data_IF_677933750936
#
_entry.id   IF_677933750936
#
_cell.length_a   1.000
_cell.length_b   1.000
_cell.length_c   1.000
_cell.angle_alpha   90.00
_cell.angle_beta   90.00
_cell.angle_gamma   90.00
#
_symmetry.space_group_name_H-M   'P 1'
#
loop_
_entity.id
_entity.type
_entity.pdbx_description
1 polymer ?
#
# COMPACT_ATOMS: atom_id res chain seq x y z
N UNK A 1 -15.85 -10.02 16.94
CA UNK A 1 -17.44 -10.04 16.24
C UNK A 1 -16.68 -8.98 14.97
N UNK A 2 -17.14 -10.02 13.54
CA UNK A 2 -16.54 -9.23 11.98
C UNK A 2 -18.08 -8.25 11.68
N UNK A 3 -17.75 -7.23 12.20
CA UNK A 3 -18.50 -6.14 11.07
C UNK A 3 -19.19 -6.38 10.35
N UNK A 4 -20.43 -6.14 9.85
CA UNK A 4 -21.36 -6.69 8.95
C UNK A 4 -20.69 -5.28 7.58
N UNK A 5 -20.52 -6.39 6.79
CA UNK A 5 -19.89 -5.88 5.04
C UNK A 5 -21.30 -4.58 4.36
N UNK A 6 -21.28 -3.59 4.30
CA UNK A 6 -22.32 -3.26 3.45
C UNK A 6 -21.99 -2.68 2.34
N UNK A 7 -23.03 -2.67 1.17
CA UNK A 7 -22.72 -1.99 0.00
C UNK A 7 -24.03 -1.52 -0.53
N UNK A 8 -23.94 -0.32 -1.10
CA UNK A 8 -25.11 0.58 -2.12
C UNK A 8 -25.57 -0.09 -3.07
N UNK A 9 -26.34 -0.85 -3.41
CA UNK A 9 -26.57 -1.36 -4.68
C UNK A 9 -27.63 -0.01 -5.15
N UNK A 10 -27.48 0.23 -6.39
CA UNK A 10 -28.52 0.91 -7.33
C UNK A 10 -29.76 -0.25 -7.64
N UNK A 11 -30.85 -0.22 -7.38
CA UNK A 11 -31.73 -1.16 -7.71
C UNK A 11 -33.07 -0.64 -8.68
N UNK A 12 -33.34 -0.81 -9.68
CA UNK A 12 -34.54 0.21 -10.58
C UNK A 12 -35.58 -0.97 -9.90
N UNK A 13 -36.51 0.12 -9.11
CA UNK A 13 -37.93 -0.66 -8.44
C UNK A 13 -39.08 0.17 -9.76
N UNK A 14 -40.01 -0.43 -10.18
CA UNK A 14 -41.18 0.35 -10.47
C UNK A 14 -42.08 0.60 -9.83
N UNK A 15 -42.44 1.58 -10.30
CA UNK A 15 -43.51 2.14 -9.81
C UNK A 15 -44.69 2.09 -9.48
N UNK A 16 -45.64 1.41 -8.29
CA UNK A 16 -46.75 1.20 -8.18
C UNK A 16 -47.54 2.44 -8.97
N UNK A 17 -48.08 2.85 -9.42
CA UNK A 17 -49.06 3.99 -10.31
C UNK A 17 -50.27 4.12 -9.22
N UNK A 18 -50.86 5.56 -9.35
CA UNK A 18 -52.18 5.40 -8.22
C UNK A 18 -52.64 5.97 -9.24
N UNK A 19 -53.72 4.95 -9.38
CA UNK A 19 -54.84 5.00 -10.27
C UNK A 19 -54.91 5.36 -11.98
N UNK A 20 -55.57 4.13 -12.69
CA UNK A 20 -55.45 4.51 -14.10
C UNK A 20 -55.85 5.66 -14.63
N UNK A 21 -54.95 6.55 -15.30
CA UNK A 21 -55.07 7.35 -16.70
C UNK A 21 -55.03 6.52 -17.56
N UNK A 22 -55.48 7.90 -18.41
CA UNK A 22 -55.46 7.36 -19.88
C UNK A 22 -53.94 7.46 -20.60
N UNK A 23 -53.08 7.42 -20.05
CA UNK A 23 -51.86 7.27 -20.42
C UNK A 23 -51.48 5.69 -20.30
N UNK A 24 -51.73 4.73 -19.99
CA UNK A 24 -51.49 3.67 -19.51
C UNK A 24 -51.15 2.62 -20.52
N UNK A 25 -50.31 3.55 -21.43
CA UNK A 25 -49.92 3.07 -22.68
C UNK A 25 -48.59 2.18 -22.30
N UNK A 26 -48.56 0.59 -23.17
CA UNK A 26 -47.02 -0.14 -22.77
C UNK A 26 -45.98 0.71 -23.34
N UNK A 27 -45.84 1.54 -24.26
CA UNK A 27 -45.11 2.08 -24.45
C UNK A 27 -44.01 2.93 -23.42
N UNK A 28 -45.04 3.58 -22.61
CA UNK A 28 -44.77 4.56 -21.54
C UNK A 28 -44.55 4.47 -20.23
N UNK A 29 -44.98 2.82 -19.93
CA UNK A 29 -45.00 1.92 -18.83
C UNK A 29 -43.55 1.46 -18.74
N UNK A 30 -42.34 1.62 -19.65
CA UNK A 30 -40.88 1.29 -19.64
C UNK A 30 -39.94 2.69 -18.92
N UNK A 31 -40.52 3.75 -18.91
CA UNK A 31 -39.81 4.56 -18.90
C UNK A 31 -39.88 5.41 -17.05
N UNK A 32 -40.92 4.69 -16.49
CA UNK A 32 -41.39 4.70 -15.34
C UNK A 32 -40.43 3.92 -14.45
N UNK A 33 -39.25 3.37 -14.19
CA UNK A 33 -38.60 2.91 -13.61
C UNK A 33 -37.65 3.88 -12.77
N UNK A 34 -37.52 3.84 -11.73
CA UNK A 34 -36.86 4.60 -10.55
C UNK A 34 -35.67 3.90 -10.29
N UNK A 35 -34.18 4.68 -10.29
CA UNK A 35 -33.20 3.62 -9.59
C UNK A 35 -32.98 4.37 -7.80
N UNK A 36 -33.30 3.87 -7.22
CA UNK A 36 -33.24 3.48 -5.99
C UNK A 36 -31.89 3.50 -5.35
N UNK A 37 -30.97 4.35 -4.54
CA UNK A 37 -30.37 3.89 -3.78
C UNK A 37 -30.48 2.66 -2.53
N UNK A 38 -30.14 1.18 -2.72
CA UNK A 38 -30.43 0.40 -1.37
C UNK A 38 -29.46 -0.16 -0.88
N UNK A 39 -28.81 -0.24 0.28
CA UNK A 39 -28.30 -0.56 1.46
C UNK A 39 -28.42 -1.71 1.74
N UNK A 40 -27.42 -2.56 1.17
CA UNK A 40 -27.25 -4.16 1.77
C UNK A 40 -26.55 -4.79 2.55
N UNK A 41 -26.91 -5.16 3.62
CA UNK A 41 -25.72 -5.40 4.61
C UNK A 41 -25.67 -6.83 5.21
N UNK A 42 -24.68 -7.45 4.79
CA UNK A 42 -25.13 -8.69 5.31
C UNK A 42 -25.20 -8.86 6.76
N UNK A 43 -25.15 -10.31 7.35
CA UNK A 43 -24.93 -10.33 8.74
C UNK A 43 -23.75 -10.23 9.47
N UNK A 44 -23.47 -10.01 10.78
CA UNK A 44 -22.64 -9.85 11.31
C UNK A 44 -22.14 -11.14 11.70
N UNK A 45 -21.14 -12.06 11.72
CA UNK A 45 -20.16 -12.91 12.06
C UNK A 45 -19.64 -13.03 13.37
N UNK A 46 -20.17 -13.55 14.22
CA UNK A 46 -19.34 -14.00 16.03
C UNK A 46 -17.96 -14.53 15.77
N UNK A 47 -17.38 -14.48 16.23
CA UNK A 47 -15.84 -15.13 16.03
C UNK A 47 -15.19 -15.13 17.60
N UNK A 48 -15.42 -16.82 17.78
CA UNK A 48 -15.08 -17.23 19.28
C UNK A 48 -13.42 -17.36 19.19
N UNK A 49 -12.38 -16.60 19.97
CA UNK A 49 -11.34 -16.26 19.99
C UNK A 49 -10.67 -17.00 20.91
N UNK A 50 -9.81 -18.18 20.66
CA UNK A 50 -9.20 -19.22 22.14
C UNK A 50 -7.81 -18.73 22.11
N UNK A 51 -7.87 -18.74 23.90
CA UNK A 51 -6.64 -18.64 24.57
C UNK A 51 -5.82 -19.20 23.94
N UNK A 52 -4.25 -18.30 24.69
CA UNK A 52 -3.27 -19.29 24.16
C UNK A 52 -3.29 -20.55 25.54
N UNK A 53 -2.31 -21.84 25.15
CA UNK A 53 -1.64 -22.16 26.41
C UNK A 53 -0.84 -22.00 27.13
N UNK A 54 -1.05 -22.60 28.26
CA UNK A 54 -0.30 -21.36 29.89
C UNK A 54 1.42 -21.80 28.91
N UNK A 55 2.45 -21.30 29.81
CA UNK A 55 3.65 -21.21 29.29
C UNK A 55 4.28 -20.58 28.32
N UNK A 56 3.46 -19.36 27.87
CA UNK A 56 4.03 -18.32 26.88
C UNK A 56 5.67 -17.80 26.90
N UNK A 57 5.98 -18.10 26.42
CA UNK A 57 7.83 -17.07 26.39
C UNK A 57 7.77 -16.10 26.90
N UNK A 58 8.73 -15.39 27.16
CA UNK A 58 8.71 -14.00 27.20
C UNK A 58 9.11 -12.92 26.35
N UNK A 59 9.54 -13.58 25.03
CA UNK A 59 10.30 -12.86 24.25
C UNK A 59 8.93 -12.86 23.41
N UNK A 60 7.77 -13.25 23.63
CA UNK A 60 6.46 -13.68 22.36
C UNK A 60 6.09 -11.93 22.20
N UNK A 61 6.08 -11.76 20.53
CA UNK A 61 6.07 -10.42 20.36
C UNK A 61 4.32 -10.34 19.29
N UNK A 62 4.12 -11.51 19.51
CA UNK A 62 2.79 -11.84 18.67
C UNK A 62 2.49 -12.85 17.38
N UNK A 63 3.87 -13.24 17.03
CA UNK A 63 3.64 -14.47 15.54
C UNK A 63 2.91 -15.87 15.93
N UNK A 64 1.83 -15.87 15.36
CA UNK A 64 1.33 -16.90 15.04
C UNK A 64 0.73 -17.35 13.96
N UNK A 65 1.44 -18.70 13.67
CA UNK A 65 1.35 -19.44 12.03
C UNK A 65 2.57 -20.46 12.28
N UNK A 66 3.43 -20.37 11.52
CA UNK A 66 4.83 -21.42 11.35
C UNK A 66 5.80 -20.52 10.07
N UNK A 67 6.72 -20.67 10.77
CA UNK A 67 8.07 -19.54 10.11
C UNK A 67 9.56 -20.49 10.34
N UNK A 68 9.81 -20.11 8.71
CA UNK A 68 11.44 -20.26 8.98
C UNK A 68 12.14 -18.70 8.87
N UNK A 69 13.00 -18.36 10.05
CA UNK A 69 13.99 -17.50 9.94
C UNK A 69 15.42 -17.51 9.43
N UNK A 70 15.70 -16.86 8.72
CA UNK A 70 17.69 -16.98 8.01
C UNK A 70 18.12 -15.44 7.92
N UNK A 71 19.23 -15.28 8.67
CA UNK A 71 20.70 -14.72 8.61
C UNK A 71 21.28 -14.80 7.68
N UNK A 72 21.50 -13.83 7.02
CA UNK A 72 23.17 -13.75 6.54
C UNK A 72 23.52 -12.18 6.28
N UNK A 73 24.77 -12.40 5.86
CA UNK A 73 25.38 -10.86 5.50
C UNK A 73 26.35 -11.11 4.09
N UNK A 74 25.88 -9.51 3.68
CA UNK A 74 26.89 -9.50 1.89
C UNK A 74 28.44 -10.01 1.95
N UNK A 75 28.98 -9.72 2.77
CA UNK A 75 30.80 -10.11 2.95
C UNK A 75 31.22 -11.15 4.70
N UNK A 76 31.37 -11.56 4.62
CA UNK A 76 32.69 -12.16 5.78
C UNK A 76 33.37 -11.46 6.07
N UNK A 77 33.91 -10.26 5.33
CA UNK A 77 35.36 -9.65 6.13
C UNK A 77 35.16 -8.65 5.23
N UNK A 78 35.26 -7.49 5.89
CA UNK A 78 35.02 -5.76 5.50
C UNK A 78 36.44 -5.21 5.81
N UNK A 79 36.87 -3.92 5.53
CA UNK A 79 37.33 -3.31 6.32
C UNK A 79 36.58 -2.15 7.60
N UNK A 80 37.17 -1.42 8.10
CA UNK A 80 37.38 -0.10 9.15
C UNK A 80 36.19 0.32 8.44
N UNK A 81 35.27 1.18 8.59
CA UNK A 81 34.41 2.48 7.75
C UNK A 81 33.95 1.84 6.64
N UNK A 82 33.76 0.85 6.50
CA UNK A 82 32.94 -0.18 5.42
C UNK A 82 31.81 -0.48 5.52
N UNK A 83 30.80 -0.24 4.73
CA UNK A 83 29.25 -0.81 5.31
C UNK A 83 29.19 -2.44 5.30
N UNK A 84 28.49 -2.76 5.98
CA UNK A 84 28.20 -4.24 5.88
C UNK A 84 26.47 -4.11 5.90
N UNK A 85 25.55 -5.39 4.79
CA UNK A 85 24.63 -5.09 5.48
C UNK A 85 24.30 -6.48 6.09
N UNK A 86 23.94 -6.50 6.93
CA UNK A 86 22.71 -8.06 7.27
C UNK A 86 21.46 -8.02 6.85
N UNK A 87 21.16 -9.19 6.50
CA UNK A 87 20.23 -9.29 5.80
C UNK A 87 19.00 -10.48 6.96
N UNK A 88 18.18 -10.57 7.28
CA UNK A 88 17.25 -11.13 7.87
C UNK A 88 15.72 -11.78 6.77
N UNK A 89 15.47 -13.12 6.78
CA UNK A 89 14.58 -13.59 6.01
C UNK A 89 13.95 -14.34 6.55
N UNK A 90 12.63 -14.13 7.08
CA UNK A 90 11.61 -14.67 7.37
C UNK A 90 10.35 -15.25 6.22
N UNK A 91 9.94 -16.59 6.40
CA UNK A 91 9.52 -17.05 5.19
C UNK A 91 8.43 -17.73 6.00
N UNK A 92 6.59 -17.94 6.34
CA UNK A 92 6.29 -18.80 6.62
C UNK A 92 4.47 -18.25 5.96
N UNK A 93 3.82 -19.19 6.88
CA UNK A 93 2.40 -19.08 6.69
C UNK A 93 1.81 -18.40 8.18
N UNK A 94 0.85 -17.70 8.41
CA UNK A 94 0.42 -16.89 9.74
C UNK A 94 0.41 -15.29 9.66
N UNK A 95 0.25 -14.89 10.54
CA UNK A 95 0.00 -13.37 11.00
C UNK A 95 1.57 -12.45 10.72
N UNK A 96 2.35 -13.03 9.31
CA UNK A 96 3.81 -12.56 9.03
C UNK A 96 4.36 -10.92 9.48
N UNK A 97 2.87 -10.36 8.84
CA UNK A 97 3.75 -9.06 8.50
C UNK A 97 2.76 -8.06 10.25
N UNK A 98 2.43 -8.66 10.89
CA UNK A 98 1.64 -8.13 12.13
C UNK A 98 1.99 -8.41 13.49
N UNK A 99 3.16 -8.58 13.40
CA UNK A 99 4.56 -8.51 14.84
C UNK A 99 5.57 -7.73 14.23
N UNK A 100 6.55 -7.34 15.35
CA UNK A 100 7.65 -7.02 15.70
C UNK A 100 8.75 -8.04 15.95
N UNK A 101 9.76 -7.89 15.31
CA UNK A 101 10.90 -8.49 15.62
C UNK A 101 11.73 -8.25 17.31
N UNK A 102 11.89 -8.97 17.73
CA UNK A 102 13.01 -8.80 19.31
C UNK A 102 13.97 -7.60 18.64
N UNK A 103 14.48 -7.16 19.80
CA UNK A 103 15.39 -5.73 19.64
C UNK A 103 16.35 -6.54 19.73
N UNK A 104 17.58 -6.48 18.65
CA UNK A 104 18.34 -6.84 18.59
C UNK A 104 19.76 -6.34 19.31
N UNK A 105 20.57 -6.83 19.76
CA UNK A 105 21.94 -6.03 21.09
C UNK A 105 23.14 -6.26 19.68
N UNK A 106 23.02 -5.46 18.61
CA UNK A 106 24.67 -5.62 18.09
C UNK A 106 25.96 -5.11 19.27
N UNK A 107 27.28 -5.44 18.83
CA UNK A 107 28.23 -5.19 19.28
C UNK A 107 28.60 -3.35 19.39
N UNK A 108 28.84 -3.07 20.39
CA UNK A 108 28.74 -1.29 20.79
C UNK A 108 30.00 -0.62 19.87
N UNK A 109 31.00 -1.49 19.36
CA UNK A 109 31.91 -0.40 18.32
C UNK A 109 31.32 -0.63 16.61
N UNK A 110 30.13 -0.78 16.55
CA UNK A 110 29.46 -0.22 14.79
C UNK A 110 28.28 0.40 15.24
N UNK A 111 28.31 1.07 14.66
CA UNK A 111 27.08 2.08 13.75
C UNK A 111 26.26 1.12 13.52
N UNK A 112 24.73 0.94 14.05
CA UNK A 112 23.36 0.53 13.35
C UNK A 112 22.93 1.12 12.84
N UNK A 113 22.35 1.56 11.76
CA UNK A 113 21.09 2.16 10.82
C UNK A 113 20.10 1.01 11.45
N UNK A 114 18.72 1.94 11.16
CA UNK A 114 17.70 1.57 11.31
C UNK A 114 17.20 0.37 10.22
N UNK A 115 16.29 -0.69 9.79
CA UNK A 115 16.56 -1.56 8.94
C UNK A 115 15.41 -1.24 8.10
N UNK A 116 15.32 -1.38 6.89
CA UNK A 116 14.68 -1.33 5.70
C UNK A 116 13.62 -2.94 5.74
N UNK A 117 12.40 -2.91 6.01
CA UNK A 117 11.93 -3.71 5.87
C UNK A 117 10.74 -4.10 4.68
N UNK A 118 10.73 -5.24 3.79
CA UNK A 118 9.70 -5.18 2.98
C UNK A 118 8.80 -6.83 2.79
N UNK A 119 7.81 -6.43 2.35
CA UNK A 119 6.90 -7.87 2.77
C UNK A 119 6.45 -7.93 1.11
N UNK A 120 6.66 -9.32 0.90
CA UNK A 120 6.17 -10.22 -0.78
C UNK A 120 5.30 -11.17 0.06
N UNK A 121 4.06 -11.05 -0.28
CA UNK A 121 3.15 -11.76 -0.36
C UNK A 121 3.10 -13.00 -1.49
N UNK A 122 3.07 -14.05 -1.01
CA UNK A 122 2.79 -15.05 -2.30
C UNK A 122 1.25 -15.45 -2.65
N UNK A 123 0.84 -15.43 -3.62
CA UNK A 123 -0.51 -15.69 -3.53
C UNK A 123 -1.46 -16.76 -3.93
N UNK A 124 -1.45 -17.76 -2.87
CA UNK A 124 -1.88 -19.04 -2.70
C UNK A 124 -3.61 -18.40 -2.18
N UNK A 125 -4.12 -19.53 -2.90
CA UNK A 125 -5.75 -19.14 -2.67
C UNK A 125 -6.38 -19.09 -1.15
N UNK A 126 -5.88 -19.74 -0.24
CA UNK A 126 -6.14 -20.07 1.29
C UNK A 126 -5.60 -20.09 2.17
N UNK A 127 -4.38 -19.66 1.79
CA UNK A 127 -3.22 -19.36 3.25
C UNK A 127 -2.49 -17.65 3.28
N UNK A 128 -2.56 -17.24 4.17
CA UNK A 128 -1.43 -16.18 4.65
C UNK A 128 -0.10 -16.29 4.48
N UNK A 129 0.50 -16.81 3.44
CA UNK A 129 2.17 -17.01 3.28
C UNK A 129 2.81 -15.99 2.26
N UNK A 130 4.19 -15.97 3.05
CA UNK A 130 4.73 -14.54 2.51
C UNK A 130 6.09 -14.21 2.57
N UNK A 131 6.97 -13.59 2.39
CA UNK A 131 8.56 -13.30 2.73
C UNK A 131 8.44 -12.20 3.46
N UNK A 132 9.04 -11.72 4.79
CA UNK A 132 9.58 -10.76 5.28
C UNK A 132 10.51 -10.83 5.43
N UNK A 133 11.42 -9.51 4.97
CA UNK A 133 12.62 -9.09 5.06
C UNK A 133 13.31 -7.88 5.61
N UNK A 134 14.46 -7.88 6.11
CA UNK A 134 14.79 -7.08 7.08
C UNK A 134 16.67 -6.34 6.88
N UNK A 135 16.50 -5.29 6.51
CA UNK A 135 17.76 -5.09 6.15
C UNK A 135 18.55 -3.96 6.90
N UNK A 136 19.66 -4.74 7.38
CA UNK A 136 20.25 -3.48 8.44
C UNK A 136 21.82 -3.22 7.69
N UNK A 137 22.01 -1.85 8.16
CA UNK A 137 23.53 -1.56 7.71
C UNK A 137 24.23 -0.90 8.95
N UNK A 138 25.16 -2.13 8.86
CA UNK A 138 26.49 -2.41 9.90
C UNK A 138 27.64 -1.27 9.47
N UNK A 139 28.04 -0.44 9.90
CA UNK A 139 29.46 0.03 10.00
C UNK A 139 30.23 0.29 11.20
N UNK A 140 31.44 -0.99 10.76
CA UNK A 140 32.47 -0.91 12.07
C UNK A 140 33.43 0.01 12.55
N UNK A 141 33.78 0.65 13.41
CA UNK A 141 34.95 1.29 13.65
C UNK A 141 36.20 1.43 14.25
N UNK A 142 36.23 -0.33 14.46
CA UNK A 142 37.47 -0.53 14.95
C UNK A 142 37.54 -2.04 14.43
N UNK A 143 38.70 -2.55 14.29
CA UNK A 143 39.27 -3.52 13.40
C UNK A 143 39.15 -5.01 14.48
N UNK A 144 39.16 -6.59 13.98
CA UNK A 144 38.71 -7.11 15.13
C UNK A 144 37.99 -8.31 14.72
N UNK A 145 37.50 -9.04 15.08
CA UNK A 145 36.60 -10.27 15.36
C UNK A 145 35.25 -10.33 15.69
N UNK A 146 34.26 -9.74 15.33
CA UNK A 146 33.23 -9.44 15.66
C UNK A 146 31.82 -10.54 15.60
N UNK A 147 31.19 -10.69 15.99
CA UNK A 147 29.99 -11.99 16.48
C UNK A 147 28.58 -10.96 16.58
N UNK A 148 27.89 -11.37 15.01
CA UNK A 148 26.91 -10.49 15.28
C UNK A 148 25.64 -11.89 16.17
N UNK A 149 25.15 -11.44 17.26
CA UNK A 149 24.00 -12.08 17.97
C UNK A 149 23.22 -12.85 17.38
N UNK A 150 22.61 -14.74 17.43
CA UNK A 150 21.61 -15.03 16.97
C UNK A 150 20.35 -14.16 17.39
N UNK A 151 19.78 -14.25 16.42
CA UNK A 151 18.01 -13.75 16.60
C UNK A 151 17.03 -14.89 16.47
N UNK A 152 15.96 -14.79 17.19
CA UNK A 152 15.13 -16.04 17.85
C UNK A 152 14.33 -15.09 17.88
N UNK A 153 12.85 -15.85 17.40
CA UNK A 153 11.44 -15.72 17.56
C UNK A 153 10.53 -16.79 18.06
N UNK A 154 9.76 -16.40 18.77
CA UNK A 154 8.91 -17.44 19.51
C UNK A 154 7.74 -17.17 18.81
N UNK A 155 6.78 -18.15 18.41
CA UNK A 155 5.78 -18.21 18.03
C UNK A 155 4.64 -19.07 18.48
N UNK A 156 3.22 -19.03 18.08
CA UNK A 156 2.55 -20.04 18.75
C UNK A 156 2.06 -20.85 17.12
N UNK A 157 2.59 -21.97 16.88
CA UNK A 157 1.58 -22.63 16.16
C UNK A 157 0.24 -23.46 16.23
N UNK A 158 -0.20 -22.61 15.61
CA UNK A 158 -1.99 -23.47 15.32
C UNK A 158 -2.14 -24.85 15.86
N UNK A 159 -1.39 -25.22 14.07
CA UNK A 159 -1.66 -26.09 13.83
C UNK A 159 -1.31 -27.65 15.30
N UNK A 160 0.16 -27.62 16.09
CA UNK A 160 0.54 -28.42 16.87
C UNK A 160 -0.27 -27.62 18.44
N UNK A 161 -0.96 -26.67 18.37
CA UNK A 161 -1.26 -26.29 19.47
C UNK A 161 -0.03 -25.94 20.75
N UNK A 162 1.03 -25.85 20.21
CA UNK A 162 2.22 -25.30 20.84
C UNK A 162 3.30 -24.33 20.79
N UNK A 163 4.22 -24.16 21.68
CA UNK A 163 4.96 -22.86 21.86
C UNK A 163 6.38 -23.28 20.98
N UNK A 164 6.71 -22.77 19.83
CA UNK A 164 7.64 -23.50 19.03
C UNK A 164 8.80 -21.93 19.16
N UNK A 165 9.90 -22.20 18.92
CA UNK A 165 11.00 -20.81 18.44
C UNK A 165 11.23 -21.40 16.57
N UNK A 166 11.79 -20.17 16.08
CA UNK A 166 12.67 -20.08 15.18
C UNK A 166 13.90 -19.53 15.45
N UNK A 167 15.08 -19.12 15.07
CA UNK A 167 15.97 -18.77 14.98
C UNK A 167 17.70 -18.71 14.11
N UNK A 168 17.93 -17.98 13.99
CA UNK A 168 19.21 -17.64 13.03
C UNK A 168 20.56 -18.31 14.17
N UNK A 169 21.51 -18.42 13.25
CA UNK A 169 23.47 -19.07 13.81
C UNK A 169 23.85 -17.30 13.84
N UNK A 170 24.49 -17.18 15.04
CA UNK A 170 25.25 -16.18 15.52
C UNK A 170 26.58 -16.02 13.74
N UNK A 171 26.76 -14.66 13.51
CA UNK A 171 27.56 -14.38 12.15
C UNK A 171 28.87 -14.51 13.01
N UNK A 172 30.10 -14.38 12.41
CA UNK A 172 31.64 -14.50 12.49
C UNK A 172 31.56 -13.32 11.65
N UNK A 173 32.00 -11.94 11.75
CA UNK A 173 32.59 -10.68 11.02
C UNK A 173 34.12 -10.49 11.15
N UNK A 174 35.13 -10.49 10.39
CA UNK A 174 36.25 -10.44 10.18
C UNK A 174 36.72 -8.97 9.43
N UNK A 175 36.83 -7.87 10.32
CA UNK A 175 36.99 -6.87 10.01
C UNK A 175 38.66 -6.05 10.11
N UNK A 176 39.15 -5.81 8.81
CA UNK A 176 40.65 -5.71 8.93
C UNK A 176 40.93 -4.36 9.05
N UNK A 177 41.92 -3.59 9.74
CA UNK A 177 42.26 -2.42 9.53
C UNK A 177 41.76 -1.74 8.10
N UNK A 178 41.46 -0.43 8.66
CA UNK A 178 41.48 0.35 7.34
C UNK A 178 42.49 0.83 6.79
N UNK A 179 43.27 0.86 5.26
CA UNK A 179 44.16 1.21 4.64
C UNK A 179 44.53 3.03 5.46
N UNK A 180 45.56 3.06 6.41
CA UNK A 180 45.92 3.97 7.32
C UNK A 180 46.24 5.27 6.14
N UNK A 181 45.66 6.27 6.50
CA UNK A 181 45.57 7.31 6.06
C UNK A 181 46.82 7.93 5.47
N UNK A 182 46.86 8.07 4.41
CA UNK A 182 47.97 8.35 3.10
C UNK A 182 47.30 9.74 3.15
N UNK A 183 47.48 10.92 3.58
CA UNK A 183 47.61 12.28 3.51
C UNK A 183 46.99 12.57 1.93
N UNK A 184 45.40 12.66 1.54
CA UNK A 184 45.49 12.55 0.00
C UNK A 184 44.02 12.06 -0.35
N UNK A 185 43.09 12.93 -0.34
CA UNK A 185 41.73 12.31 -1.33
C UNK A 185 40.53 11.20 -0.22
N UNK A 186 39.70 12.37 0.14
CA UNK A 186 38.29 11.69 0.90
C UNK A 186 37.60 11.31 -0.31
N UNK A 187 37.60 10.11 -0.67
CA UNK A 187 36.60 9.26 -1.16
C UNK A 187 35.99 8.39 -0.15
N UNK A 188 35.00 8.51 0.78
CA UNK A 188 34.34 7.56 1.51
C UNK A 188 33.19 8.51 1.93
N UNK A 189 31.86 8.01 1.13
CA UNK A 189 30.69 9.16 1.37
C UNK A 189 30.05 9.13 3.06
N UNK A 190 30.21 10.38 3.22
CA UNK A 190 29.77 10.40 4.95
C UNK A 190 28.32 10.26 5.06
N UNK A 191 27.56 10.03 6.15
CA UNK A 191 26.38 9.89 6.72
C UNK A 191 25.47 10.71 6.12
N UNK A 192 25.84 12.08 6.09
CA UNK A 192 25.26 13.12 5.02
C UNK A 192 25.43 13.03 4.10
N UNK A 193 26.01 12.18 2.92
CA UNK A 193 26.18 12.16 1.48
C UNK A 193 24.57 11.37 1.18
N UNK A 194 25.14 10.04 2.37
CA UNK A 194 23.58 9.00 1.95
C UNK A 194 23.06 9.47 2.27
N UNK A 195 22.60 9.92 3.29
CA UNK A 195 20.96 10.87 3.89
C UNK A 195 20.84 11.59 2.44
N UNK A 196 21.54 12.59 1.77
CA UNK A 196 21.32 13.04 0.40
C UNK A 196 20.51 12.29 -0.41
N UNK A 197 21.28 10.92 -1.40
CA UNK A 197 21.23 10.44 -2.24
C UNK A 197 19.79 9.84 -1.92
N UNK A 198 19.35 9.76 -0.77
CA UNK A 198 17.90 9.15 -0.59
C UNK A 198 16.90 10.27 -0.43
N UNK A 199 17.28 11.48 -0.77
CA UNK A 199 16.50 12.81 -0.51
C UNK A 199 16.13 13.67 -1.76
N UNK A 200 16.87 12.90 -3.16
CA UNK A 200 16.96 13.79 -4.46
C UNK A 200 16.25 12.81 -5.69
N UNK A 201 14.61 12.74 -5.45
CA UNK A 201 13.78 12.47 -6.39
C UNK A 201 12.99 13.20 -5.95
N UNK A 202 13.24 14.47 -6.85
CA UNK A 202 12.34 15.65 -6.99
C UNK A 202 12.01 15.38 -8.29
N UNK A 203 10.48 15.81 -8.49
CA UNK A 203 9.39 15.93 -9.15
C UNK A 203 10.19 16.58 -10.33
N UNK A 204 9.61 15.72 -11.69
CA UNK A 204 9.98 16.84 -13.47
C UNK A 204 9.09 17.17 -13.34
N UNK A 205 8.41 18.59 -13.29
CA UNK A 205 7.59 19.43 -13.48
C UNK A 205 8.80 20.76 -13.63
N UNK A 206 9.36 20.82 -14.60
CA UNK A 206 9.60 21.93 -15.04
C UNK A 206 9.10 23.09 -15.52
N UNK A 207 7.76 23.26 -15.46
CA UNK A 207 7.11 24.30 -15.91
C UNK A 207 5.74 24.31 -14.89
N UNK A 208 5.41 25.73 -14.88
CA UNK A 208 4.65 26.05 -13.68
C UNK A 208 3.05 26.26 -14.74
N UNK A 209 2.13 25.16 -14.12
CA UNK A 209 1.23 25.63 -15.23
C UNK A 209 0.80 26.85 -14.91
N UNK A 210 0.04 27.23 -15.99
CA UNK A 210 -0.50 28.76 -16.19
C UNK A 210 -2.11 28.62 -15.64
N UNK A 211 -2.20 29.14 -14.57
CA UNK A 211 -3.10 29.47 -13.91
C UNK A 211 -4.00 30.23 -14.20
N UNK A 212 -5.60 29.88 -15.04
CA UNK A 212 -6.33 30.80 -15.43
C UNK A 212 -7.32 31.09 -13.89
N UNK A 213 -7.44 32.51 -13.62
CA UNK A 213 -8.62 32.84 -12.89
C UNK A 213 -9.51 32.46 -12.77
N UNK A 214 -10.14 31.96 -11.69
CA UNK A 214 -11.41 31.21 -11.78
C UNK A 214 -13.05 31.75 -12.28
N UNK A 215 -12.73 32.79 -12.20
CA UNK A 215 -13.46 34.15 -12.03
C UNK A 215 -13.73 34.79 -13.53
N UNK A 216 -12.97 34.38 -13.95
CA UNK A 216 -12.87 35.57 -15.76
C UNK A 216 -13.57 34.63 -16.74
N UNK A 217 -14.19 33.40 -17.03
CA UNK A 217 -14.99 32.67 -17.72
C UNK A 217 -15.69 33.16 -18.32
N UNK A 218 -15.35 34.41 -18.97
CA UNK A 218 -17.20 34.97 -19.96
C UNK A 218 -16.87 33.91 -20.87
N UNK A 219 -17.96 33.77 -21.30
CA UNK A 219 -19.09 32.77 -22.16
C UNK A 219 -18.53 33.79 -23.42
N UNK A 220 -17.47 32.95 -24.18
CA UNK A 220 -17.22 33.58 -25.79
C UNK A 220 -18.31 33.81 -26.61
N UNK A 221 -17.92 34.97 -27.13
CA UNK A 221 -19.16 35.66 -27.73
C UNK A 221 -19.92 34.19 -29.20
N UNK A 222 -19.11 33.69 -29.73
CA UNK A 222 -19.46 32.07 -30.52
C UNK A 222 -20.23 31.55 -30.02
N UNK A 223 -20.34 30.99 -28.48
CA UNK A 223 -21.05 29.83 -28.11
C UNK A 223 -22.61 30.72 -27.73
N UNK A 224 -22.55 31.90 -27.73
CA UNK A 224 -24.02 32.63 -28.13
C UNK A 224 -24.46 32.54 -29.34
N UNK A 225 -23.58 32.36 -30.17
CA UNK A 225 -24.04 32.62 -31.70
C UNK A 225 -25.07 31.09 -32.22
N UNK A 226 -23.93 30.05 -31.62
CA UNK A 226 -24.78 29.04 -31.69
C UNK A 226 -25.89 28.80 -31.11
N UNK A 227 -26.32 29.35 -30.25
CA UNK A 227 -27.89 28.98 -28.99
C UNK A 227 -28.80 29.98 -30.32
N UNK A 228 -28.35 31.18 -30.90
CA UNK A 228 -28.60 31.66 -31.95
C UNK A 228 -29.22 31.10 -33.04
N UNK A 229 -28.29 30.32 -33.67
CA UNK A 229 -28.61 29.78 -34.83
C UNK A 229 -29.75 28.89 -34.77
N UNK A 230 -29.42 27.93 -33.63
CA UNK A 230 -30.41 26.81 -33.02
C UNK A 230 -31.65 27.34 -32.73
N UNK A 231 -31.86 28.44 -32.51
CA UNK A 231 -33.06 29.14 -31.80
C UNK A 231 -33.73 29.08 -33.24
N UNK A 232 -32.76 29.87 -34.05
CA UNK A 232 -33.74 30.41 -35.86
C UNK A 232 -33.92 29.20 -36.80
N UNK A 233 -33.27 28.12 -36.05
CA UNK A 233 -33.41 26.24 -37.03
C UNK A 233 -34.82 26.16 -36.38
N UNK A 234 -35.20 26.19 -35.09
CA UNK A 234 -36.08 25.86 -34.45
C UNK A 234 -37.36 26.29 -34.83
N UNK A 235 -36.99 27.90 -35.22
CA UNK A 235 -38.38 29.13 -35.24
C UNK A 235 -38.51 28.51 -37.35
N UNK A 236 -37.56 28.36 -38.02
CA UNK A 236 -37.63 28.43 -39.27
C UNK A 236 -39.03 27.56 -39.92
N UNK A 237 -39.34 26.11 -39.51
CA UNK A 237 -40.11 25.95 -40.18
C UNK A 237 -41.84 26.48 -39.85
N UNK A 238 -41.77 27.32 -39.26
CA UNK A 238 -43.34 28.50 -38.75
C UNK A 238 -43.50 29.15 -40.35
N UNK A 239 -42.63 30.10 -40.63
CA UNK A 239 -42.60 30.68 -41.99
C UNK A 239 -42.64 29.89 -43.28
N UNK A 240 -41.64 28.83 -43.26
CA UNK A 240 -42.05 27.80 -44.46
C UNK A 240 -43.07 27.26 -44.79
N UNK A 241 -43.61 26.72 -43.41
CA UNK A 241 -44.52 26.08 -43.49
C UNK A 241 -46.35 27.00 -44.24
N UNK A 242 -46.00 28.61 -44.05
CA UNK A 242 -47.08 29.47 -44.03
C UNK A 242 -46.95 30.31 -45.85
N UNK A 243 -45.53 30.35 -46.06
CA UNK A 243 -45.63 30.40 -47.28
C UNK A 243 -46.12 29.43 -48.61
N UNK A 244 -45.61 28.14 -48.37
CA UNK A 244 -45.79 26.90 -49.14
C UNK A 244 -47.22 26.42 -49.09
N UNK A 245 -48.31 27.25 -48.08
CA UNK A 245 -49.64 27.20 -47.99
C UNK A 245 -49.99 28.16 -48.99
N UNK A 246 -49.38 28.61 -49.35
CA UNK A 246 -49.99 29.85 -50.54
C UNK A 246 -49.23 29.66 -51.92
N UNK A 247 -49.48 28.44 -52.81
CA UNK A 247 -49.20 28.03 -54.20
C UNK A 247 -49.66 26.01 -53.97
N UNK A 248 -51.21 26.88 -54.26
CA UNK A 248 -52.17 25.75 -54.61
C UNK A 248 -53.45 26.30 -55.24
#
# INVERSE_FOLDING_TARGET
EISPMSVTAQVRTKQKGKKRSIWDDPFFNSFNTRTVKKLIRTDPVKIKVKTYPEGQPADFTGAVGDFNLRSWTDTSQVKVNEAITLNLELRGTGNINMFSLPEINFPGDMDVFPPTSSFEQEKLWDQYTGTMRWQYILIPRNAGQYQLPRVQISYFNPKDKSWNNTGTKPIVLKIMPGETDFVGSTSGFTKEEISLLGSDIRYNITDTPLWTPRDQSKIPIWVWTSYVLAALLFVAPIPISRFQGHRI
#
